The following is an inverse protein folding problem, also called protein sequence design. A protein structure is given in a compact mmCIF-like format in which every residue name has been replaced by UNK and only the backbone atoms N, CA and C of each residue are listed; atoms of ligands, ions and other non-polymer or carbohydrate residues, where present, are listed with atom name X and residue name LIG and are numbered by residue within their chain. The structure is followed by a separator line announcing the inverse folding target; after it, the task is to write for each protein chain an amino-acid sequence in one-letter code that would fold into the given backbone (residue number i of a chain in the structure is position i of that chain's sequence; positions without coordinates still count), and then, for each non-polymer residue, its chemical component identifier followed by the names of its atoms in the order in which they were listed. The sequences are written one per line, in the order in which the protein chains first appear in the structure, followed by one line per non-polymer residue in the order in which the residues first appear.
data_IF_407240918232
#
_entry.id   IF_407240918232
#
_cell.length_a   1.000
_cell.length_b   1.000
_cell.length_c   1.000
_cell.angle_alpha   90.00
_cell.angle_beta   90.00
_cell.angle_gamma   90.00
#
_symmetry.space_group_name_H-M   'P 1'
#
loop_
_entity.id
_entity.type
_entity.pdbx_description
1 polymer ?
#
# COMPACT_ATOMS: atom_id res chain seq x y z
N UNK A 1 -4.56 -25.64 38.51
CA UNK A 1 -5.05 -24.23 39.00
C UNK A 1 -5.76 -23.75 37.97
N UNK A 2 -7.00 -23.62 38.21
CA UNK A 2 -8.22 -22.60 37.43
C UNK A 2 -8.17 -20.99 37.76
N UNK A 3 -7.69 -20.09 37.15
CA UNK A 3 -8.05 -18.61 37.40
C UNK A 3 -8.82 -18.36 36.69
N UNK A 4 -10.42 -17.87 37.00
CA UNK A 4 -11.36 -17.08 35.81
C UNK A 4 -11.02 -15.80 36.36
N UNK A 5 -12.22 -14.86 35.71
CA UNK A 5 -13.07 -14.10 35.44
C UNK A 5 -12.49 -13.02 34.68
N UNK A 6 -13.26 -13.02 33.47
CA UNK A 6 -13.23 -11.23 32.63
C UNK A 6 -12.88 -10.03 33.56
N UNK A 7 -12.82 -9.03 33.26
CA UNK A 7 -13.08 -7.67 33.53
C UNK A 7 -12.63 -6.22 32.39
N UNK A 8 -14.50 -6.20 31.91
CA UNK A 8 -14.68 -4.97 31.48
C UNK A 8 -14.84 -4.00 32.27
N UNK A 9 -14.10 -3.03 32.18
CA UNK A 9 -14.75 -2.02 32.90
C UNK A 9 -13.91 -0.31 32.88
N UNK A 10 -14.23 0.47 32.19
CA UNK A 10 -14.24 1.71 32.93
C UNK A 10 -13.43 2.96 32.53
N UNK A 11 -12.96 3.59 31.19
CA UNK A 11 -13.19 4.74 31.33
C UNK A 11 -12.10 5.38 31.65
N UNK A 12 -11.42 6.17 31.27
CA UNK A 12 -10.47 7.73 31.62
C UNK A 12 -9.94 8.23 29.80
N UNK A 13 -10.45 8.20 28.78
CA UNK A 13 -10.13 9.42 27.78
C UNK A 13 -10.64 10.89 27.94
N UNK A 14 -9.95 11.21 29.18
CA UNK A 14 -9.60 12.44 28.87
C UNK A 14 -9.16 12.99 27.76
N UNK A 15 -9.76 13.99 27.38
CA UNK A 15 -9.35 15.18 26.48
C UNK A 15 -8.33 16.00 26.10
N UNK A 16 -7.30 15.32 25.76
CA UNK A 16 -6.06 16.08 24.99
C UNK A 16 -4.63 15.03 24.70
N UNK A 17 -4.76 14.78 23.64
CA UNK A 17 -3.70 14.70 23.01
C UNK A 17 -3.96 14.91 21.21
N UNK A 18 -3.08 16.51 20.94
CA UNK A 18 -3.11 16.30 19.28
C UNK A 18 -2.40 15.20 18.79
N UNK A 19 -2.89 14.61 17.71
CA UNK A 19 -2.57 13.82 16.09
C UNK A 19 -1.34 13.52 16.38
N UNK A 20 -1.13 12.99 17.41
CA UNK A 20 0.51 11.90 17.55
C UNK A 20 -0.19 10.44 17.48
N UNK A 21 -0.49 9.84 16.07
CA UNK A 21 -1.04 8.68 15.55
C UNK A 21 0.25 8.19 16.10
N UNK A 22 0.87 6.95 17.41
CA UNK A 22 2.00 6.56 18.14
C UNK A 22 1.15 5.26 18.17
N UNK A 23 0.50 4.64 17.54
CA UNK A 23 0.09 3.29 17.71
C UNK A 23 -0.58 2.86 16.14
N UNK A 24 0.39 1.44 15.81
CA UNK A 24 -0.45 0.76 15.35
C UNK A 24 -1.56 0.66 14.57
N UNK A 25 -2.17 1.50 13.30
CA UNK A 25 -2.95 0.91 12.66
C UNK A 25 -2.63 -0.35 11.53
N UNK A 26 -3.08 -0.98 11.17
CA UNK A 26 -2.70 -1.76 9.87
C UNK A 26 -3.48 -1.26 8.10
N UNK A 27 -2.88 -0.19 8.28
CA UNK A 27 -3.15 0.03 6.83
C UNK A 27 -2.58 1.42 6.45
N UNK A 28 -1.30 1.89 6.89
CA UNK A 28 -0.35 3.17 5.97
C UNK A 28 0.76 2.62 5.61
N UNK A 29 0.91 2.57 3.95
CA UNK A 29 1.60 2.04 3.23
C UNK A 29 2.58 3.41 3.49
N UNK A 30 3.86 3.86 3.70
CA UNK A 30 4.93 4.75 3.76
C UNK A 30 4.72 5.33 2.54
N UNK A 31 4.85 6.76 1.80
CA UNK A 31 4.87 6.89 0.69
C UNK A 31 3.42 7.20 0.22
N UNK A 32 2.52 6.62 0.21
CA UNK A 32 1.22 6.31 -0.55
C UNK A 32 0.36 8.08 -0.73
N UNK A 33 0.66 9.28 0.42
CA UNK A 33 0.48 10.52 0.23
C UNK A 33 1.08 11.22 -0.66
N UNK A 34 2.36 10.54 -0.71
CA UNK A 34 3.53 11.15 -2.08
C UNK A 34 3.16 11.02 -3.26
N UNK A 35 2.34 11.50 -4.20
CA UNK A 35 2.57 11.87 -5.06
C UNK A 35 2.87 13.08 -6.42
N UNK A 36 3.98 14.03 -5.57
CA UNK A 36 4.80 15.07 -6.31
C UNK A 36 5.50 14.51 -7.57
N UNK A 37 6.36 13.41 -7.40
CA UNK A 37 6.96 12.86 -8.33
C UNK A 37 6.55 12.29 -9.86
N UNK A 38 5.17 11.87 -9.60
CA UNK A 38 4.21 10.98 -10.67
C UNK A 38 3.90 11.59 -11.59
N UNK A 39 3.49 11.59 -12.86
CA UNK A 39 2.86 12.06 -13.92
C UNK A 39 1.63 11.07 -14.11
N UNK A 40 0.50 11.18 -13.84
CA UNK A 40 -0.94 10.28 -14.00
C UNK A 40 -1.05 10.74 -15.30
N UNK A 41 -0.98 11.34 -16.27
CA UNK A 41 -1.77 11.83 -17.25
C UNK A 41 -2.34 11.06 -17.98
N UNK A 42 -3.18 10.89 -18.94
CA UNK A 42 -3.52 10.03 -19.90
C UNK A 42 -2.09 9.35 -21.10
N UNK A 43 -1.54 10.16 -21.34
CA UNK A 43 -0.39 10.40 -22.37
C UNK A 43 0.71 9.45 -21.65
N UNK A 44 0.72 9.36 -20.15
CA UNK A 44 2.16 8.87 -19.41
C UNK A 44 1.89 7.20 -19.74
N UNK A 45 0.68 6.47 -20.05
CA UNK A 45 -0.07 5.51 -20.03
C UNK A 45 1.22 4.45 -21.17
N UNK A 46 1.11 5.15 -22.36
CA UNK A 46 1.93 4.78 -23.59
C UNK A 46 3.55 4.55 -23.23
N UNK A 47 3.92 5.54 -22.53
CA UNK A 47 5.82 5.94 -22.42
C UNK A 47 5.95 5.13 -21.92
N UNK A 48 7.26 4.53 -22.32
CA UNK A 48 8.20 3.69 -21.55
C UNK A 48 9.35 4.46 -20.81
N UNK A 49 9.42 3.58 -19.68
CA UNK A 49 10.45 3.79 -18.23
C UNK A 49 9.48 3.89 -16.93
N UNK A 50 9.59 4.34 -15.99
CA UNK A 50 9.39 3.71 -14.81
C UNK A 50 7.89 3.96 -14.20
N UNK A 51 7.01 3.42 -13.78
CA UNK A 51 5.70 3.01 -13.41
C UNK A 51 5.63 3.14 -12.08
N UNK A 52 5.02 3.55 -11.16
CA UNK A 52 4.84 3.10 -9.91
C UNK A 52 3.04 2.68 -9.09
N UNK A 53 3.29 1.73 -8.66
CA UNK A 53 1.85 1.50 -8.39
C UNK A 53 1.86 0.92 -7.07
N UNK A 54 0.79 1.10 -6.67
CA UNK A 54 0.00 1.06 -5.22
C UNK A 54 -0.55 -0.59 -5.39
N UNK A 55 0.55 -1.44 -4.73
CA UNK A 55 -0.10 -3.10 -4.55
C UNK A 55 -0.71 -3.45 -3.32
N UNK A 56 -2.24 -3.79 -3.74
CA UNK A 56 -3.34 -3.84 -2.44
C UNK A 56 -2.91 -5.72 -2.34
N UNK A 57 -2.74 -6.21 -1.25
CA UNK A 57 -2.67 -7.55 -0.83
C UNK A 57 -3.77 -7.94 0.60
N UNK A 58 -4.54 -8.63 0.05
CA UNK A 58 -5.27 -9.09 1.15
C UNK A 58 -4.68 -10.49 2.32
N UNK A 59 -3.39 -10.96 1.55
CA UNK A 59 -2.28 -11.93 2.66
C UNK A 59 -0.81 -11.36 3.19
N UNK A 60 -0.88 -10.71 2.67
CA UNK A 60 0.48 -9.59 2.85
C UNK A 60 -0.18 -7.87 3.05
N UNK A 61 0.56 -7.20 4.05
CA UNK A 61 1.16 -5.82 3.96
C UNK A 61 0.95 -5.32 2.30
N UNK A 62 -0.04 -4.24 2.33
CA UNK A 62 -0.08 -3.15 0.82
C UNK A 62 1.32 -2.70 0.86
N UNK A 63 1.67 -2.34 -0.16
CA UNK A 63 3.02 -1.64 -0.31
C UNK A 63 2.96 -0.83 -2.14
N UNK A 64 4.08 -0.12 -1.71
CA UNK A 64 4.28 0.71 -3.02
C UNK A 64 5.65 0.09 -3.92
N UNK A 65 5.65 0.07 -4.79
CA UNK A 65 6.50 -0.41 -6.43
C UNK A 65 6.66 0.41 -7.49
N UNK A 66 7.99 0.38 -7.81
CA UNK A 66 8.48 0.77 -9.57
C UNK A 66 8.85 0.23 -10.50
N UNK A 67 8.37 -0.04 -11.45
CA UNK A 67 8.65 -0.68 -12.55
C UNK A 67 8.83 -0.15 -13.87
N UNK A 68 9.86 -0.81 -14.20
CA UNK A 68 10.35 -0.35 -15.62
C UNK A 68 9.42 -1.22 -16.62
N UNK A 69 8.72 -0.26 -17.61
CA UNK A 69 8.50 -0.81 -19.13
C UNK A 69 8.40 -0.01 -20.14
N UNK A 70 8.00 -0.73 -21.14
CA UNK A 70 7.78 -0.14 -22.41
C UNK A 70 6.74 0.94 -22.47
N UNK A 71 5.47 0.38 -21.33
CA UNK A 71 4.26 1.39 -20.96
C UNK A 71 3.23 0.86 -19.99
N UNK A 72 2.76 1.53 -19.57
CA UNK A 72 1.90 1.43 -17.93
C UNK A 72 1.56 -0.13 -18.33
N UNK A 73 0.80 -1.26 -19.05
CA UNK A 73 0.29 -2.33 -18.98
C UNK A 73 1.28 -3.22 -19.10
N UNK A 74 2.85 -2.94 -19.84
CA UNK A 74 3.71 -4.47 -19.91
C UNK A 74 4.34 -4.10 -17.79
N UNK A 75 4.31 -3.32 -17.54
CA UNK A 75 5.00 -2.54 -16.67
C UNK A 75 4.00 -3.21 -15.16
N UNK A 76 2.46 -2.90 -15.72
CA UNK A 76 1.69 -3.82 -14.68
C UNK A 76 1.40 -4.69 -14.56
N UNK A 77 1.83 -5.87 -15.79
CA UNK A 77 1.80 -6.97 -15.30
C UNK A 77 3.34 -7.32 -14.89
N UNK A 78 4.25 -7.01 -15.03
CA UNK A 78 5.38 -7.50 -14.45
C UNK A 78 5.05 -6.89 -12.86
N UNK A 79 4.02 -5.88 -12.60
CA UNK A 79 4.20 -5.73 -11.01
C UNK A 79 3.05 -6.94 -10.71
N UNK A 80 2.07 -7.15 -11.21
CA UNK A 80 0.68 -8.38 -10.55
C UNK A 80 1.77 -9.95 -10.33
N UNK A 81 2.68 -9.92 -11.59
CA UNK A 81 3.50 -11.03 -11.44
C UNK A 81 4.73 -11.52 -10.39
N UNK A 82 5.25 -10.66 -10.48
CA UNK A 82 6.06 -10.11 -8.86
C UNK A 82 5.35 -10.15 -7.78
N UNK A 83 4.13 -9.22 -7.68
CA UNK A 83 3.79 -8.93 -6.26
C UNK A 83 2.40 -11.04 -5.79
N UNK A 84 2.37 -11.77 -6.90
CA UNK A 84 1.76 -13.19 -6.47
C UNK A 84 3.33 -13.47 -6.19
N UNK A 85 4.53 -13.76 -6.72
CA UNK A 85 5.45 -14.42 -5.87
C UNK A 85 5.84 -13.81 -4.79
N UNK A 86 5.71 -12.78 -4.40
CA UNK A 86 6.23 -12.11 -3.12
C UNK A 86 4.54 -12.75 -2.17
N UNK A 87 3.65 -12.76 -2.61
CA UNK A 87 2.23 -13.40 -1.89
C UNK A 87 2.59 -14.47 -1.69
N UNK A 88 3.34 -15.43 -2.05
CA UNK A 88 2.75 -16.83 -2.04
C UNK A 88 1.99 -17.55 -2.99
N UNK A 89 2.10 -16.64 -4.10
CA UNK A 89 0.95 -17.37 -4.76
C UNK A 89 -0.63 -16.72 -4.72
N UNK A 90 -0.62 -15.84 -3.39
CA UNK A 90 -2.16 -15.57 -3.45
C UNK A 90 -2.16 -14.11 -4.39
N UNK A 91 -3.13 -13.55 -4.71
CA UNK A 91 -3.98 -12.46 -5.71
C UNK A 91 -3.50 -11.17 -5.04
N UNK A 92 -2.44 -10.06 -5.26
CA UNK A 92 -2.67 -8.97 -5.51
C UNK A 92 -3.15 -8.33 -6.37
N UNK A 93 -3.29 -6.75 -6.18
CA UNK A 93 -3.67 -5.70 -7.22
C UNK A 93 -2.65 -4.52 -7.34
N UNK A 94 -1.77 -4.81 -8.43
CA UNK A 94 -1.32 -3.34 -8.32
C UNK A 94 -2.38 -2.34 -9.17
N UNK A 95 -2.09 -1.43 -8.44
CA UNK A 95 -3.26 0.11 -9.26
C UNK A 95 -2.09 1.07 -9.41
N UNK A 96 -1.67 1.33 -10.77
CA UNK A 96 -1.12 2.31 -11.02
C UNK A 96 -1.58 3.64 -10.21
N UNK A 97 -0.69 4.71 -9.87
CA UNK A 97 -0.23 5.91 -9.57
C UNK A 97 -0.01 6.83 -10.34
N UNK A 98 1.08 6.40 -11.12
CA UNK A 98 1.99 7.45 -12.34
C UNK A 98 3.21 6.69 -12.71
N UNK A 99 3.36 7.57 -13.83
CA UNK A 99 5.20 7.43 -14.29
C UNK A 99 5.55 8.40 -13.48
N UNK A 100 6.84 7.55 -13.05
CA UNK A 100 7.86 8.57 -12.69
C UNK A 100 8.34 9.66 -13.49
N UNK A 101 8.57 10.97 -13.52
CA UNK A 101 9.06 11.97 -13.93
C UNK A 101 10.40 12.19 -13.59
#
# INVERSE_FOLDING_TARGET
MVKKITAVAGLAFGAAMMFGVANAEPGYVAGMMDVSHLDSSREAWEKAGKHEFYVNCTSIGDYITQVDGPNREAAQKTAYDESLTKAGGNTCWPVWRGMVK
#
